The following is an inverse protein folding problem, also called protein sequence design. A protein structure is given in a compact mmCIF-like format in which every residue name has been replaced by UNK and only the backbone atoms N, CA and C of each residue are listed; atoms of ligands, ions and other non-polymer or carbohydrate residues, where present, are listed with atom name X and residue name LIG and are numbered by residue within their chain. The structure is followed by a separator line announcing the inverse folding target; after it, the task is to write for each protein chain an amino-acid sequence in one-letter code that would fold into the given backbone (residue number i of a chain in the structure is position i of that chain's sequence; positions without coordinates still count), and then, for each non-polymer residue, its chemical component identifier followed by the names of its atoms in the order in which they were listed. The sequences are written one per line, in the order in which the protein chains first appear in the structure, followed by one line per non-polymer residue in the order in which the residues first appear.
data_IF_297501995462
#
_entry.id   IF_297501995462
#
_cell.length_a   1.000
_cell.length_b   1.000
_cell.length_c   1.000
_cell.angle_alpha   90.00
_cell.angle_beta   90.00
_cell.angle_gamma   90.00
#
_symmetry.space_group_name_H-M   'P 1'
#
loop_
_entity.id
_entity.type
_entity.pdbx_description
1 polymer ?
#
# COMPACT_ATOMS: atom_id res chain seq x y z
N UNK A 1 -4.28 11.84 38.29
CA UNK A 1 -5.15 10.87 37.88
C UNK A 1 -4.73 10.26 36.18
N UNK A 2 -4.67 9.32 36.02
CA UNK A 2 -4.24 8.40 34.57
C UNK A 2 -5.74 8.83 34.18
N UNK A 3 -5.67 9.45 32.97
CA UNK A 3 -6.94 8.76 31.84
C UNK A 3 -7.02 7.10 31.84
N UNK A 4 -8.55 6.37 31.60
CA UNK A 4 -8.74 5.01 31.01
C UNK A 4 -8.15 4.70 30.32
N UNK A 5 -7.21 3.48 30.10
CA UNK A 5 -6.71 3.05 28.91
C UNK A 5 -8.03 2.18 27.77
N UNK A 6 -8.28 2.61 27.42
CA UNK A 6 -9.40 2.01 26.57
C UNK A 6 -8.49 1.27 25.42
N UNK A 7 -9.56 0.30 25.98
CA UNK A 7 -8.42 -1.39 25.07
C UNK A 7 -9.20 -1.46 23.99
N UNK A 8 -8.42 -0.75 22.66
CA UNK A 8 -9.03 -1.03 21.94
C UNK A 8 -8.73 -2.33 20.65
N UNK A 9 -7.92 -3.25 21.29
CA UNK A 9 -8.01 -4.33 20.70
C UNK A 9 -9.18 -5.30 20.38
N UNK A 10 -10.20 -5.12 21.58
CA UNK A 10 -11.55 -5.60 21.32
C UNK A 10 -12.60 -5.31 20.91
N UNK A 11 -12.61 -3.80 19.98
CA UNK A 11 -13.20 -3.42 19.06
C UNK A 11 -13.08 -2.95 17.84
N UNK A 12 -11.48 -3.31 17.10
CA UNK A 12 -10.85 -3.27 15.62
C UNK A 12 -12.02 -4.25 14.69
N UNK A 13 -12.55 -3.63 14.11
CA UNK A 13 -13.67 -5.14 13.37
C UNK A 13 -12.62 -5.82 12.64
N UNK A 14 -11.39 -5.35 12.18
CA UNK A 14 -10.23 -6.32 11.41
C UNK A 14 -10.00 -7.49 12.49
N UNK A 15 -9.58 -7.11 13.97
CA UNK A 15 -9.14 -8.29 14.67
C UNK A 15 -10.53 -9.54 14.99
N UNK A 16 -11.77 -8.75 15.12
CA UNK A 16 -12.83 -9.98 14.81
C UNK A 16 -12.97 -10.26 13.19
N UNK A 17 -13.24 -9.81 12.52
CA UNK A 17 -12.87 -10.60 11.13
C UNK A 17 -12.33 -11.91 11.09
N UNK A 18 -10.61 -11.69 11.17
CA UNK A 18 -10.13 -12.28 11.21
C UNK A 18 -10.34 -13.60 12.02
N UNK A 19 -10.88 -13.46 13.06
CA UNK A 19 -11.42 -14.41 14.31
C UNK A 19 -12.55 -15.29 13.55
N UNK A 20 -13.49 -14.36 12.73
CA UNK A 20 -14.41 -15.00 12.61
C UNK A 20 -14.55 -15.89 11.22
N UNK A 21 -13.58 -15.49 10.53
CA UNK A 21 -13.43 -16.26 8.75
C UNK A 21 -13.10 -17.86 9.00
N UNK A 22 -12.30 -17.72 10.25
CA UNK A 22 -12.20 -19.25 10.35
C UNK A 22 -13.08 -19.83 11.36
N UNK A 23 -14.51 -19.61 11.59
CA UNK A 23 -15.27 -20.58 12.23
C UNK A 23 -15.81 -21.28 10.71
N UNK A 24 -15.36 -23.03 11.02
CA UNK A 24 -15.34 -24.19 10.03
C UNK A 24 -16.85 -24.19 9.30
N UNK A 25 -17.15 -23.63 8.47
CA UNK A 25 -18.05 -24.04 7.14
C UNK A 25 -18.01 -25.24 7.04
N UNK A 26 -18.29 -26.58 6.49
CA UNK A 26 -17.64 -27.55 6.37
C UNK A 26 -17.77 -27.77 5.10
N UNK A 27 -16.29 -28.17 4.78
CA UNK A 27 -15.95 -28.49 3.42
C UNK A 27 -16.09 -29.71 2.64
N UNK A 28 -16.94 -29.99 1.91
CA UNK A 28 -17.39 -30.82 0.89
C UNK A 28 -15.66 -31.21 0.67
N UNK A 29 -15.59 -32.60 0.61
CA UNK A 29 -14.05 -33.56 -0.17
C UNK A 29 -14.14 -33.11 -1.42
N UNK A 30 -13.85 -31.91 -2.08
CA UNK A 30 -13.36 -31.99 -3.45
C UNK A 30 -11.66 -32.52 -3.51
N UNK A 31 -11.98 -33.57 -4.13
CA UNK A 31 -10.42 -34.24 -4.62
C UNK A 31 -9.85 -32.96 -6.00
N UNK A 32 -8.52 -32.81 -5.91
CA UNK A 32 -7.77 -32.28 -6.61
C UNK A 32 -7.69 -33.31 -8.22
N UNK A 33 -8.28 -32.53 -8.81
CA UNK A 33 -8.12 -32.35 -10.10
C UNK A 33 -6.52 -32.68 -10.96
N UNK A 34 -5.92 -33.19 -11.44
CA UNK A 34 -4.52 -33.17 -12.03
C UNK A 34 -4.69 -32.03 -13.40
N UNK A 35 -4.46 -30.89 -13.16
CA UNK A 35 -3.62 -30.39 -14.06
C UNK A 35 -2.32 -29.52 -13.91
N UNK A 36 -1.43 -30.46 -13.57
CA UNK A 36 0.23 -30.03 -13.76
C UNK A 36 0.92 -30.68 -14.91
N UNK A 37 0.59 -29.88 -15.52
CA UNK A 37 1.39 -29.49 -16.85
C UNK A 37 2.27 -28.18 -16.67
N UNK A 38 3.53 -27.82 -16.78
CA UNK A 38 5.05 -26.79 -16.73
C UNK A 38 4.94 -25.92 -15.75
N UNK A 39 6.88 -26.31 -15.41
CA UNK A 39 6.85 -25.80 -14.51
C UNK A 39 6.89 -25.36 -12.57
N UNK A 40 6.88 -26.56 -12.35
CA UNK A 40 6.59 -26.85 -10.48
C UNK A 40 8.26 -25.96 -10.65
N UNK A 41 7.88 -24.66 -9.73
CA UNK A 41 8.75 -24.29 -8.91
C UNK A 41 9.59 -25.15 -7.86
N UNK A 42 10.80 -25.20 -7.98
CA UNK A 42 11.71 -26.23 -6.82
C UNK A 42 10.82 -25.72 -5.54
N UNK A 43 10.82 -27.07 -5.34
CA UNK A 43 9.83 -27.28 -3.84
C UNK A 43 10.81 -27.36 -2.68
N UNK A 44 11.40 -26.42 -1.37
CA UNK A 44 12.13 -26.66 -0.43
C UNK A 44 12.02 -26.79 1.20
N UNK A 45 12.33 -27.38 1.74
CA UNK A 45 11.89 -27.64 2.71
C UNK A 45 12.21 -26.69 3.82
N UNK A 46 11.85 -26.44 4.84
CA UNK A 46 11.74 -25.30 5.72
C UNK A 46 12.17 -26.03 6.87
N UNK A 47 13.05 -25.01 8.28
CA UNK A 47 13.12 -25.53 9.35
C UNK A 47 12.17 -25.76 10.59
N UNK A 48 10.58 -25.41 10.24
CA UNK A 48 9.49 -26.00 10.62
C UNK A 48 8.90 -27.25 10.39
N UNK A 49 8.92 -28.03 10.59
CA UNK A 49 8.98 -29.28 10.49
C UNK A 49 7.52 -29.68 9.69
N UNK A 50 7.68 -30.37 8.70
CA UNK A 50 6.75 -30.78 7.45
C UNK A 50 6.16 -29.44 6.83
N UNK A 51 6.79 -28.02 6.64
CA UNK A 51 6.61 -26.81 5.76
C UNK A 51 7.59 -27.07 4.72
N UNK A 52 7.12 -26.89 3.24
CA UNK A 52 7.67 -26.76 2.37
C UNK A 52 7.18 -25.23 1.70
N UNK A 53 8.37 -24.59 0.89
CA UNK A 53 8.54 -23.74 0.26
C UNK A 53 8.62 -23.51 -1.37
N UNK A 54 7.69 -23.08 -2.07
CA UNK A 54 7.61 -22.77 -3.71
C UNK A 54 7.85 -21.57 -4.19
N UNK A 55 8.86 -21.10 -4.64
CA UNK A 55 9.29 -19.54 -5.02
C UNK A 55 9.07 -19.63 -6.45
N UNK A 56 8.03 -18.88 -6.74
CA UNK A 56 7.51 -18.73 -8.37
C UNK A 56 8.29 -16.93 -8.46
N UNK A 57 8.77 -17.12 -9.52
CA UNK A 57 9.19 -15.45 -10.25
C UNK A 57 7.67 -14.74 -11.27
N UNK A 58 6.75 -15.51 -11.30
CA UNK A 58 5.47 -14.60 -12.41
C UNK A 58 4.37 -14.95 -11.79
N UNK A 59 3.74 -14.20 -11.67
CA UNK A 59 2.18 -14.52 -11.17
C UNK A 59 1.06 -14.98 -12.76
N UNK A 60 1.94 -15.32 -13.91
CA UNK A 60 0.68 -16.57 -14.55
C UNK A 60 1.43 -17.81 -13.83
N UNK A 61 2.09 -17.61 -13.33
CA UNK A 61 2.63 -19.52 -12.60
C UNK A 61 2.00 -19.66 -11.22
N UNK A 62 1.63 -19.10 -10.82
CA UNK A 62 0.20 -19.29 -9.56
C UNK A 62 -0.97 -19.81 -9.46
N UNK A 63 -0.78 -21.02 -9.11
CA UNK A 63 -1.71 -22.28 -8.40
C UNK A 63 -3.41 -21.41 -8.65
N UNK A 64 -3.99 -21.61 -8.74
CA UNK A 64 -5.40 -21.38 -8.24
C UNK A 64 -5.79 -21.19 -6.72
N UNK A 65 -5.51 -21.90 -6.35
CA UNK A 65 -5.14 -21.93 -4.42
C UNK A 65 -4.24 -20.76 -4.21
N UNK A 66 -3.50 -20.30 -4.89
CA UNK A 66 -3.13 -18.80 -4.43
C UNK A 66 -4.26 -17.79 -3.94
N UNK A 67 -5.58 -17.77 -4.82
CA UNK A 67 -6.61 -16.79 -4.32
C UNK A 67 -7.48 -17.78 -3.61
N UNK A 68 -7.28 -18.97 -3.43
CA UNK A 68 -8.10 -19.36 -2.39
C UNK A 68 -7.55 -18.97 -0.71
N UNK A 69 -6.39 -18.78 0.15
CA UNK A 69 -5.95 -18.26 0.68
C UNK A 69 -6.71 -16.89 1.54
N UNK A 70 -6.38 -16.06 0.47
CA UNK A 70 -6.85 -14.69 0.01
C UNK A 70 -7.91 -14.27 1.19
N UNK A 71 -8.21 -13.15 2.03
CA UNK A 71 -9.51 -13.29 2.95
C UNK A 71 -9.88 -12.11 1.98
N UNK A 72 -11.19 -11.64 2.35
CA UNK A 72 -11.51 -10.55 1.84
C UNK A 72 -10.60 -9.21 2.40
N UNK A 73 -10.76 -8.22 1.49
CA UNK A 73 -10.20 -7.01 1.43
C UNK A 73 -8.40 -7.41 1.36
N UNK A 74 -8.03 -7.99 0.59
CA UNK A 74 -6.70 -8.41 0.22
C UNK A 74 -6.72 -8.37 -1.60
N UNK A 75 -7.74 -7.89 -2.03
CA UNK A 75 -7.22 -7.56 -3.84
C UNK A 75 -5.93 -7.22 -4.40
N UNK A 76 -5.20 -6.19 -3.41
CA UNK A 76 -4.17 -6.49 -3.80
C UNK A 76 -2.98 -7.33 -3.99
N UNK A 77 -2.96 -8.28 -3.34
CA UNK A 77 -2.76 -9.74 -3.03
C UNK A 77 -3.29 -10.87 -4.28
N UNK A 78 -4.21 -10.60 -5.18
CA UNK A 78 -5.09 -11.53 -6.09
C UNK A 78 -4.08 -11.99 -7.16
N UNK A 79 -4.16 -12.81 -7.70
CA UNK A 79 -3.34 -13.30 -8.84
C UNK A 79 -3.85 -12.17 -10.22
N UNK A 80 -4.95 -11.85 -10.12
CA UNK A 80 -5.14 -10.56 -11.30
C UNK A 80 -4.48 -9.10 -10.99
N UNK A 81 -4.72 -8.65 -9.81
CA UNK A 81 -3.69 -6.90 -9.43
C UNK A 81 -1.85 -7.77 -10.10
N UNK A 82 -1.47 -9.24 -9.39
CA UNK A 82 -0.13 -9.31 -9.83
C UNK A 82 0.23 -9.08 -11.22
N UNK A 83 -0.59 -9.89 -12.09
CA UNK A 83 -0.53 -10.64 -13.03
C UNK A 83 -0.39 -8.91 -13.74
N UNK A 84 -1.55 -7.98 -13.51
CA UNK A 84 -1.67 -6.27 -14.17
C UNK A 84 -0.37 -5.56 -13.39
N UNK A 85 0.22 -5.94 -12.38
CA UNK A 85 1.89 -5.13 -12.35
C UNK A 85 2.90 -5.77 -12.96
N UNK A 86 2.68 -7.39 -13.00
CA UNK A 86 3.85 -7.54 -13.85
C UNK A 86 3.70 -6.95 -15.79
N UNK A 87 2.19 -6.56 -16.13
CA UNK A 87 2.51 -6.27 -17.32
C UNK A 87 2.54 -4.93 -17.70
N UNK A 88 2.82 -4.34 -16.16
CA UNK A 88 3.11 -2.66 -16.53
C UNK A 88 3.97 -2.66 -15.15
N UNK A 89 4.94 -3.15 -15.11
CA UNK A 89 6.10 -2.82 -14.20
C UNK A 89 6.49 -1.47 -13.92
N UNK A 90 6.68 -0.71 -13.04
CA UNK A 90 7.56 0.09 -12.69
C UNK A 90 8.79 -0.10 -13.16
N UNK A 91 10.05 1.04 -13.05
CA UNK A 91 11.00 1.01 -13.70
C UNK A 91 11.99 0.03 -12.86
N UNK A 92 12.81 -1.03 -13.25
CA UNK A 92 13.24 -1.55 -12.59
C UNK A 92 12.83 -2.35 -11.15
N UNK A 93 11.55 -2.73 -11.46
CA UNK A 93 10.71 -3.77 -10.25
C UNK A 93 10.97 -5.11 -10.86
N UNK A 94 11.31 -6.07 -10.51
CA UNK A 94 10.83 -7.31 -10.22
C UNK A 94 9.46 -7.96 -9.54
N UNK A 95 9.44 -9.14 -9.77
CA UNK A 95 8.45 -9.48 -8.78
C UNK A 95 8.72 -11.41 -8.32
N UNK A 96 8.42 -11.75 -7.13
CA UNK A 96 8.58 -12.76 -6.35
C UNK A 96 7.29 -13.01 -5.70
N UNK A 97 6.86 -14.43 -5.62
CA UNK A 97 5.87 -15.12 -4.77
C UNK A 97 6.33 -16.16 -3.78
N UNK A 98 5.97 -16.16 -2.71
CA UNK A 98 6.26 -17.37 -1.93
C UNK A 98 5.09 -18.33 -1.49
N UNK A 99 5.05 -19.67 -2.11
CA UNK A 99 3.81 -20.20 -1.18
C UNK A 99 4.64 -21.22 0.02
N UNK A 100 3.79 -21.14 1.13
CA UNK A 100 3.82 -22.07 1.74
C UNK A 100 2.88 -23.20 2.10
N UNK A 101 3.53 -24.89 2.37
CA UNK A 101 2.85 -26.07 1.91
C UNK A 101 3.26 -27.01 3.13
N UNK A 102 2.21 -27.09 4.25
CA UNK A 102 2.01 -27.67 5.13
C UNK A 102 0.97 -29.39 4.61
N UNK A 103 1.58 -31.01 4.66
CA UNK A 103 0.85 -31.70 3.98
C UNK A 103 -0.24 -31.51 2.96
N UNK A 104 0.61 -30.67 2.00
CA UNK A 104 0.32 -30.20 0.51
C UNK A 104 -0.58 -29.43 0.54
N UNK A 105 -1.37 -28.84 1.69
CA UNK A 105 -2.67 -27.50 1.57
C UNK A 105 -1.37 -26.25 1.85
N UNK A 106 -1.89 -25.48 1.29
CA UNK A 106 -0.88 -23.98 1.41
C UNK A 106 -1.65 -23.53 2.87
N UNK A 107 -0.48 -23.18 3.95
CA UNK A 107 -0.94 -22.64 5.30
C UNK A 107 -0.30 -20.90 4.88
N UNK A 108 0.71 -20.70 3.96
CA UNK A 108 0.74 -19.09 3.83
C UNK A 108 1.13 -18.87 2.40
N UNK A 109 1.73 -17.49 2.35
CA UNK A 109 1.77 -17.11 1.08
C UNK A 109 2.11 -15.91 0.95
N UNK A 110 3.26 -15.07 0.22
CA UNK A 110 3.69 -13.73 0.43
C UNK A 110 4.15 -13.48 -0.87
N UNK A 111 3.53 -12.06 -1.23
CA UNK A 111 3.94 -11.05 -2.60
C UNK A 111 5.71 -10.37 -2.42
N UNK A 112 6.66 -10.57 -3.11
CA UNK A 112 7.22 -10.06 -3.13
C UNK A 112 8.03 -9.17 -4.10
N UNK A 113 8.70 -7.84 -4.27
CA UNK A 113 8.41 -6.73 -4.58
C UNK A 113 10.36 -6.90 -4.78
N UNK A 114 11.09 -6.99 -5.84
CA UNK A 114 12.84 -6.71 -5.92
C UNK A 114 12.94 -5.31 -6.67
N UNK A 115 13.65 -4.73 -6.09
CA UNK A 115 14.15 -3.40 -6.43
C UNK A 115 15.50 -2.36 -6.30
N UNK A 116 16.19 -2.20 -6.96
CA UNK A 116 17.32 -1.35 -6.58
C UNK A 116 16.83 0.23 -5.91
N UNK A 117 17.15 0.22 -4.63
CA UNK A 117 16.88 1.54 -4.13
C UNK A 117 17.79 2.65 -4.31
N UNK A 118 17.87 3.55 -5.16
CA UNK A 118 19.01 4.57 -5.08
C UNK A 118 17.86 5.72 -4.03
N UNK A 119 18.82 6.03 -2.92
CA UNK A 119 18.53 7.15 -2.35
C UNK A 119 18.60 8.54 -3.00
N UNK A 120 19.40 9.05 -3.78
CA UNK A 120 19.13 10.19 -4.06
C UNK A 120 17.83 10.02 -4.85
N UNK A 121 17.38 9.12 -5.77
CA UNK A 121 16.09 9.33 -7.00
C UNK A 121 14.83 9.05 -6.06
N UNK A 122 15.00 8.64 -5.02
CA UNK A 122 13.83 8.42 -4.17
C UNK A 122 13.63 9.52 -3.57
N UNK A 123 14.45 10.38 -2.94
CA UNK A 123 14.38 11.40 -2.03
C UNK A 123 14.53 12.76 -2.06
N UNK A 124 13.18 13.32 -2.99
CA UNK A 124 13.75 14.52 -3.37
C UNK A 124 14.41 15.71 -2.34
N UNK A 125 14.05 16.06 -1.63
CA UNK A 125 14.64 16.86 -0.45
C UNK A 125 16.38 16.52 -0.30
N UNK A 126 16.90 15.74 -0.71
CA UNK A 126 18.21 15.63 -0.55
C UNK A 126 18.86 16.06 -2.21
N UNK A 127 17.53 16.22 -3.36
CA UNK A 127 18.14 16.93 -4.63
C UNK A 127 18.40 17.98 -4.90
N UNK A 128 17.10 18.97 -3.92
CA UNK A 128 17.34 20.33 -3.73
C UNK A 128 18.12 20.58 -2.87
N UNK A 129 18.76 22.17 -3.39
CA UNK A 129 19.75 22.64 -2.22
C UNK A 129 18.75 23.58 -1.17
N UNK A 130 19.08 23.43 -0.09
CA UNK A 130 18.09 24.45 0.90
C UNK A 130 18.70 25.54 0.77
N UNK A 131 17.94 26.55 1.26
CA UNK A 131 17.74 28.20 1.49
C UNK A 131 18.60 28.25 2.50
N UNK A 132 19.78 28.87 2.64
CA UNK A 132 20.34 28.89 3.86
C UNK A 132 21.46 29.44 4.03
N UNK A 133 22.21 28.87 5.10
CA UNK A 133 23.62 29.89 5.09
C UNK A 133 24.85 28.69 4.75
N UNK A 134 25.94 29.11 5.02
CA UNK A 134 27.36 28.22 4.82
C UNK A 134 27.52 26.69 4.86
N UNK A 135 27.15 26.58 6.23
CA UNK A 135 26.90 25.79 7.10
C UNK A 135 26.20 24.37 6.56
N UNK A 136 24.91 25.41 6.10
CA UNK A 136 23.76 24.71 6.06
C UNK A 136 23.80 23.77 4.57
N UNK A 137 24.40 24.71 3.52
CA UNK A 137 24.82 24.07 2.45
C UNK A 137 26.00 23.44 2.34
N UNK A 138 26.82 23.33 3.33
CA UNK A 138 28.18 22.52 3.15
C UNK A 138 27.48 20.84 4.01
N UNK A 139 26.68 20.81 4.63
CA UNK A 139 25.88 19.76 5.33
C UNK A 139 25.14 19.09 4.59
N UNK A 140 23.79 19.57 3.41
CA UNK A 140 24.01 18.88 2.41
C UNK A 140 24.61 18.26 1.52
N UNK A 141 25.29 19.39 1.34
CA UNK A 141 26.09 18.47 0.19
C UNK A 141 27.24 17.20 0.65
N UNK A 142 27.49 17.41 1.87
CA UNK A 142 27.75 16.06 2.76
C UNK A 142 26.69 14.89 2.59
N UNK A 143 25.81 15.44 3.31
CA UNK A 143 24.55 14.44 2.91
C UNK A 143 24.01 13.68 1.28
N UNK A 144 24.26 14.69 0.60
CA UNK A 144 23.98 14.19 -0.99
C UNK A 144 25.10 13.39 -1.32
N UNK A 145 26.47 13.78 -1.04
CA UNK A 145 27.26 13.19 -1.56
C UNK A 145 27.27 11.41 -0.95
N UNK A 146 27.26 11.65 0.72
CA UNK A 146 26.63 10.12 1.29
C UNK A 146 25.87 9.25 0.54
N UNK A 147 24.50 10.37 0.03
CA UNK A 147 23.24 9.43 -0.32
C UNK A 147 23.29 8.55 -1.75
N UNK A 148 24.27 9.51 -1.97
CA UNK A 148 24.76 9.01 -3.43
C UNK A 148 25.11 7.89 -4.01
N UNK A 149 26.38 7.01 -2.77
CA UNK A 149 26.64 5.79 -2.78
C UNK A 149 25.68 5.08 -2.00
N UNK A 150 24.85 5.37 -1.62
CA UNK A 150 23.88 4.50 -0.98
C UNK A 150 22.38 4.24 -1.94
N UNK A 151 23.09 2.95 -2.71
CA UNK A 151 22.55 2.13 -3.53
C UNK A 151 22.22 0.89 -3.11
N UNK A 152 21.15 0.52 -2.59
CA UNK A 152 20.52 -0.75 -2.15
C UNK A 152 19.63 -1.54 -3.16
N UNK A 153 19.87 -2.74 -3.00
CA UNK A 153 18.75 -4.07 -3.67
C UNK A 153 18.32 -4.47 -2.54
N UNK A 154 16.93 -4.23 -2.35
CA UNK A 154 16.05 -5.13 -1.82
C UNK A 154 14.68 -5.51 -2.12
N UNK A 155 14.51 -6.71 -1.20
CA UNK A 155 13.61 -7.98 -1.12
C UNK A 155 12.21 -7.24 -0.32
N UNK A 156 10.97 -6.50 -0.97
CA UNK A 156 10.54 -5.77 -0.17
C UNK A 156 9.19 -6.86 -0.32
N UNK A 157 8.94 -7.20 1.09
CA UNK A 157 7.61 -7.65 0.87
C UNK A 157 6.51 -6.66 1.10
N UNK A 158 5.62 -6.99 0.26
CA UNK A 158 4.88 -5.72 0.08
C UNK A 158 4.28 -5.40 -0.90
N UNK A 159 3.28 -4.66 -1.33
CA UNK A 159 3.02 -3.68 -2.16
C UNK A 159 3.35 -2.38 -2.57
N UNK A 160 4.39 -1.80 -3.12
CA UNK A 160 5.03 -0.33 -2.93
C UNK A 160 3.96 0.56 -3.25
N UNK A 161 2.84 0.53 -4.42
CA UNK A 161 1.91 1.22 -4.76
C UNK A 161 0.80 1.42 -3.83
N UNK A 162 0.57 0.41 -2.79
CA UNK A 162 -0.48 1.07 -1.63
C UNK A 162 -0.18 1.19 -0.57
N UNK A 163 -0.71 1.60 0.30
CA UNK A 163 -0.24 1.06 2.06
C UNK A 163 -1.47 0.23 2.71
N UNK A 164 -0.67 -0.25 3.58
CA UNK A 164 -1.65 -1.03 4.48
C UNK A 164 -0.72 -2.55 4.68
N UNK A 165 -1.31 -3.34 4.57
CA UNK A 165 -0.61 -5.03 5.50
C UNK A 165 -1.13 -5.58 3.62
N UNK A 166 -0.51 -5.41 2.99
CA UNK A 166 -0.81 -6.31 1.45
C UNK A 166 0.50 -6.92 0.90
N UNK A 167 1.09 -7.58 2.12
CA UNK A 167 2.34 -8.41 1.77
C UNK A 167 2.33 -9.83 2.29
N UNK A 168 1.62 -10.82 2.82
CA UNK A 168 1.66 -11.71 2.86
C UNK A 168 0.35 -12.15 3.70
N UNK A 169 -0.02 -13.93 3.68
CA UNK A 169 -1.39 -13.81 4.35
C UNK A 169 -1.25 -15.64 5.15
N UNK A 170 -1.17 -16.03 5.86
CA UNK A 170 -0.79 -16.98 6.92
C UNK A 170 -2.44 -17.96 7.05
N UNK A 171 -2.45 -18.67 7.19
CA UNK A 171 -3.60 -19.86 8.00
C UNK A 171 -3.08 -19.63 9.59
N UNK A 172 -3.65 -18.89 10.56
CA UNK A 172 -3.56 -18.44 11.68
C UNK A 172 -4.38 -19.87 12.39
N UNK A 173 -5.20 -20.58 11.85
CA UNK A 173 -6.04 -22.07 12.44
C UNK A 173 -4.54 -23.18 12.52
N UNK A 174 -3.96 -23.38 11.91
CA UNK A 174 -2.51 -24.18 11.94
C UNK A 174 -1.42 -23.76 12.22
N UNK A 175 -1.08 -22.18 12.48
CA UNK A 175 0.38 -21.79 12.43
C UNK A 175 0.03 -20.83 13.57
N UNK A 176 0.55 -20.79 14.49
CA UNK A 176 0.93 -19.77 15.53
C UNK A 176 1.65 -18.35 14.87
N UNK A 177 1.04 -17.44 15.34
CA UNK A 177 1.35 -16.17 14.65
C UNK A 177 3.18 -15.97 14.78
N UNK A 178 3.81 -16.09 15.76
CA UNK A 178 5.48 -16.30 15.79
C UNK A 178 5.42 -17.39 14.94
N UNK A 179 5.02 -18.98 14.65
CA UNK A 179 5.66 -19.50 13.73
C UNK A 179 5.71 -18.85 12.17
N UNK A 180 4.26 -18.23 12.01
CA UNK A 180 3.88 -17.77 10.65
C UNK A 180 4.82 -16.43 10.46
N UNK A 181 5.31 -15.88 11.18
CA UNK A 181 6.38 -14.87 10.88
C UNK A 181 7.96 -15.51 10.92
N UNK A 182 8.13 -16.24 11.75
CA UNK A 182 9.76 -17.31 11.23
C UNK A 182 9.30 -18.14 10.36
N UNK A 183 8.57 -18.51 9.40
CA UNK A 183 8.41 -18.66 8.08
C UNK A 183 8.71 -17.91 7.07
N UNK A 184 7.79 -16.74 7.24
CA UNK A 184 8.23 -15.62 6.23
C UNK A 184 9.49 -15.15 6.59
N UNK A 185 10.31 -14.87 7.56
CA UNK A 185 11.58 -14.38 7.47
C UNK A 185 12.79 -15.85 6.75
N UNK A 186 12.56 -16.86 7.45
CA UNK A 186 12.81 -18.06 6.37
C UNK A 186 12.71 -18.12 4.78
N UNK A 187 11.41 -17.86 4.50
CA UNK A 187 11.29 -17.83 3.40
C UNK A 187 12.15 -16.57 1.98
N UNK A 188 11.60 -15.65 2.94
CA UNK A 188 12.45 -14.41 2.34
C UNK A 188 14.10 -14.46 2.59
N UNK A 189 14.49 -15.54 3.76
CA UNK A 189 16.01 -15.84 3.12
C UNK A 189 16.46 -16.52 2.00
N UNK A 190 15.22 -17.78 2.08
CA UNK A 190 15.38 -18.97 0.78
C UNK A 190 15.43 -17.93 -0.40
N UNK A 191 14.84 -16.96 -1.10
CA UNK A 191 14.26 -16.31 -1.71
C UNK A 191 15.73 -15.22 -2.23
N UNK A 192 16.38 -14.90 -0.90
CA UNK A 192 17.41 -13.75 -1.31
C UNK A 192 18.82 -14.67 -1.99
N UNK A 193 18.69 -15.99 -1.30
CA UNK A 193 19.44 -16.92 -1.62
C UNK A 193 19.49 -17.18 -2.86
N UNK A 194 17.98 -17.42 -3.45
CA UNK A 194 17.99 -17.87 -4.96
C UNK A 194 18.16 -17.20 -5.70
N UNK A 195 17.86 -15.57 -5.38
CA UNK A 195 17.85 -15.03 -6.32
C UNK A 195 19.59 -14.41 -6.85
N UNK A 196 20.35 -14.68 -5.63
CA UNK A 196 21.72 -14.68 -5.53
C UNK A 196 22.62 -16.27 -6.35
N UNK A 197 21.76 -16.87 -6.66
CA UNK A 197 22.57 -18.11 -7.49
C UNK A 197 22.20 -17.52 -8.87
N UNK A 198 20.78 -16.60 -9.23
CA UNK A 198 20.63 -16.09 -10.42
C UNK A 198 21.69 -14.81 -11.19
N UNK A 199 22.38 -14.44 -9.89
CA UNK A 199 23.21 -12.85 -10.07
C UNK A 199 23.08 -12.12 -9.39
N UNK A 200 21.38 -12.17 -8.81
CA UNK A 200 20.87 -10.91 -8.02
C UNK A 200 21.12 -10.79 -6.53
N UNK A 201 22.35 -10.22 -6.18
CA UNK A 201 22.49 -10.03 -4.48
C UNK A 201 21.26 -9.32 -3.60
N UNK A 202 20.45 -9.68 -3.28
CA UNK A 202 19.73 -8.92 -1.86
C UNK A 202 21.00 -8.11 -0.91
N UNK A 203 20.62 -6.94 -0.67
CA UNK A 203 21.42 -6.22 -0.09
C UNK A 203 20.65 -6.46 1.67
N UNK A 204 19.01 -5.99 1.10
CA UNK A 204 18.34 -5.78 2.54
C UNK A 204 16.95 -6.81 1.88
N UNK A 205 16.33 -6.91 3.18
CA UNK A 205 14.72 -7.30 3.46
C UNK A 205 14.23 -6.21 3.91
N UNK A 206 13.08 -5.55 3.08
CA UNK A 206 11.92 -4.65 3.90
C UNK A 206 10.20 -5.58 4.04
N UNK A 207 9.83 -5.57 5.04
CA UNK A 207 8.61 -5.49 5.22
C UNK A 207 7.58 -4.51 5.57
N UNK A 208 6.74 -4.49 4.64
CA UNK A 208 6.00 -2.82 4.55
C UNK A 208 4.88 -3.25 5.62
N UNK A 209 4.39 -1.89 6.25
CA UNK A 209 3.52 -2.00 6.58
C UNK A 209 2.26 -2.57 7.56
N UNK A 210 3.11 -2.77 8.18
CA UNK A 210 2.54 -3.26 9.55
C UNK A 210 2.04 -2.76 10.02
N UNK A 211 0.61 -2.97 10.42
CA UNK A 211 -0.49 -2.08 11.31
C UNK A 211 -0.13 -2.02 13.07
N UNK A 212 0.39 -0.94 13.52
CA UNK A 212 0.14 -0.88 15.23
C UNK A 212 -0.70 -1.39 15.55
N UNK A 213 -0.49 -2.33 17.21
CA UNK A 213 -1.14 -2.97 17.68
C UNK A 213 -1.56 -4.40 17.16
N UNK A 214 -0.65 -4.69 16.49
CA UNK A 214 -0.61 -6.30 15.74
C UNK A 214 0.71 -6.78 16.85
N UNK A 215 0.29 -7.11 18.26
CA UNK A 215 1.43 -7.33 18.71
C UNK A 215 2.12 -8.69 18.96
N UNK A 216 1.51 -9.34 18.05
CA UNK A 216 2.20 -10.31 17.88
C UNK A 216 3.50 -10.61 17.01
N UNK A 217 3.62 -9.82 15.85
CA UNK A 217 4.41 -9.59 14.77
C UNK A 217 5.09 -9.13 14.58
N UNK A 218 5.56 -8.03 15.82
CA UNK A 218 7.00 -7.20 16.08
C UNK A 218 7.67 -7.92 16.45
N UNK A 219 7.81 -8.39 17.28
CA UNK A 219 8.10 -8.72 18.85
C UNK A 219 9.00 -10.32 18.03
N UNK A 220 8.39 -10.82 16.99
CA UNK A 220 9.35 -11.92 16.21
C UNK A 220 10.27 -11.36 15.40
N UNK A 221 9.94 -10.31 14.68
CA UNK A 221 10.72 -10.00 13.88
C UNK A 221 11.82 -9.02 14.64
N UNK A 222 11.82 -8.01 15.44
CA UNK A 222 12.99 -8.16 15.80
C UNK A 222 13.70 -9.34 16.84
N UNK A 223 13.65 -9.64 17.11
CA UNK A 223 14.41 -11.62 18.04
C UNK A 223 14.53 -11.78 16.36
N UNK A 224 14.21 -11.89 15.19
CA UNK A 224 14.94 -11.92 13.74
C UNK A 224 16.02 -11.02 13.10
N UNK A 225 16.14 -10.09 13.93
CA UNK A 225 16.97 -8.90 14.13
C UNK A 225 16.56 -8.40 12.71
N UNK A 226 15.26 -7.80 12.72
CA UNK A 226 14.59 -6.71 11.94
C UNK A 226 14.69 -5.35 12.64
N UNK A 227 14.81 -4.58 12.34
CA UNK A 227 15.06 -2.88 12.78
C UNK A 227 13.37 -2.39 12.28
N UNK A 228 12.45 -1.64 13.31
CA UNK A 228 11.30 -1.46 13.34
C UNK A 228 11.16 0.08 13.38
N UNK A 229 10.52 0.58 12.43
CA UNK A 229 10.51 2.13 12.39
C UNK A 229 9.56 2.34 12.07
N UNK A 230 8.59 3.66 12.50
CA UNK A 230 7.37 4.14 12.19
C UNK A 230 7.45 4.28 10.51
N UNK A 231 6.85 4.43 9.82
CA UNK A 231 6.45 5.28 8.96
C UNK A 231 5.09 6.09 8.55
N UNK A 232 5.39 7.06 7.31
CA UNK A 232 3.75 7.91 7.26
C UNK A 232 2.65 7.13 7.66
N UNK A 233 1.59 7.84 8.44
CA UNK A 233 0.40 7.13 8.99
C UNK A 233 -0.30 6.77 7.50
N UNK A 234 -1.53 5.67 7.62
CA UNK A 234 -2.20 5.40 6.61
C UNK A 234 -3.31 6.11 7.10
N UNK A 235 -4.09 7.26 5.91
CA UNK A 235 -5.32 8.24 6.28
C UNK A 235 -6.55 7.35 5.82
N UNK A 236 -7.29 6.95 7.04
CA UNK A 236 -8.79 5.95 7.25
C UNK A 236 -9.63 6.96 7.51
N UNK A 237 -10.58 6.74 6.50
CA UNK A 237 -12.17 7.07 7.36
C UNK A 237 -13.46 6.40 6.90
N UNK A 238 -13.02 5.80 8.51
CA UNK A 238 -14.06 4.88 8.97
C UNK A 238 -15.44 5.40 8.96
N UNK A 239 -16.60 4.99 8.29
CA UNK A 239 -17.75 5.22 8.29
C UNK A 239 -18.52 5.33 9.67
N UNK A 240 -19.35 5.58 9.61
CA UNK A 240 -20.55 5.87 11.13
C UNK A 240 -21.89 4.62 10.38
N UNK A 241 -22.31 4.04 11.60
CA UNK A 241 -23.22 3.17 10.90
C UNK A 241 -24.62 3.67 10.25
N UNK A 242 -24.38 5.22 10.90
CA UNK A 242 -25.85 6.40 10.32
C UNK A 242 -25.41 6.94 9.36
N UNK A 243 -24.29 6.80 8.82
CA UNK A 243 -24.02 7.37 7.31
C UNK A 243 -24.83 6.28 6.47
N UNK A 244 -25.53 6.48 5.11
CA UNK A 244 -26.29 5.76 4.73
C UNK A 244 -26.15 6.72 3.01
N UNK A 245 -25.84 8.42 3.25
CA UNK A 245 -25.64 8.86 2.24
C UNK A 245 -24.53 10.13 2.40
N UNK A 246 -24.20 10.64 1.33
CA UNK A 246 -23.05 11.45 1.53
C UNK A 246 -23.57 12.56 2.02
N UNK A 247 -25.23 13.30 2.03
CA UNK A 247 -25.54 13.93 2.92
C UNK A 247 -25.53 13.53 4.50
N UNK A 248 -25.61 12.55 5.00
CA UNK A 248 -25.45 12.27 6.38
C UNK A 248 -24.38 12.47 6.74
N UNK A 249 -22.99 12.21 6.26
CA UNK A 249 -21.90 12.60 5.83
C UNK A 249 -21.63 13.87 6.67
N UNK A 250 -22.29 15.02 5.32
CA UNK A 250 -21.99 16.12 5.46
C UNK A 250 -22.80 16.71 6.34
N UNK A 251 -23.90 15.88 7.35
CA UNK A 251 -24.26 16.82 8.46
C UNK A 251 -23.45 16.36 9.41
N UNK A 252 -23.07 15.44 9.96
CA UNK A 252 -22.48 14.41 10.98
C UNK A 252 -21.19 15.87 11.05
N UNK A 253 -20.59 16.54 10.29
CA UNK A 253 -19.72 17.87 10.24
C UNK A 253 -20.24 18.77 10.72
N UNK A 254 -19.29 19.28 11.79
CA UNK A 254 -19.14 20.68 12.29
C UNK A 254 -19.26 22.06 11.09
N UNK A 255 -20.39 22.92 11.57
CA UNK A 255 -20.41 24.18 10.46
C UNK A 255 -19.05 24.48 9.76
N UNK A 256 -17.99 24.88 10.79
CA UNK A 256 -16.65 25.02 9.50
C UNK A 256 -16.65 24.27 8.54
N UNK A 257 -16.45 22.99 8.87
CA UNK A 257 -15.86 21.88 7.51
C UNK A 257 -17.12 22.00 6.92
N UNK A 258 -18.59 21.88 6.85
CA UNK A 258 -19.69 20.99 5.93
C UNK A 258 -19.43 22.79 4.82
N UNK A 259 -19.50 24.31 5.80
CA UNK A 259 -19.32 25.46 5.02
C UNK A 259 -17.90 25.15 3.93
N UNK A 260 -16.24 24.91 4.29
CA UNK A 260 -15.80 24.46 3.78
C UNK A 260 -16.14 23.62 2.44
N UNK A 261 -16.54 22.38 2.77
CA UNK A 261 -17.01 21.44 1.61
C UNK A 261 -18.04 21.81 0.70
N UNK A 262 -19.41 22.58 1.38
CA UNK A 262 -19.97 23.25 0.17
C UNK A 262 -19.29 24.49 -0.75
N UNK A 263 -18.31 25.35 -0.07
CA UNK A 263 -17.35 25.95 -1.13
C UNK A 263 -16.52 25.59 -1.78
N UNK A 264 -15.89 24.44 -1.68
CA UNK A 264 -15.27 23.35 -2.69
C UNK A 264 -16.07 22.74 -4.15
N UNK A 265 -17.41 22.43 -3.53
CA UNK A 265 -18.43 21.83 -4.53
C UNK A 265 -18.79 23.10 -5.49
N UNK A 266 -18.70 24.23 -4.64
CA UNK A 266 -19.51 25.74 -5.90
C UNK A 266 -18.21 26.10 -6.55
N UNK A 267 -17.24 25.87 -5.95
CA UNK A 267 -15.55 25.74 -7.13
C UNK A 267 -15.56 24.90 -8.36
N UNK A 268 -16.37 23.70 -7.52
CA UNK A 268 -16.06 22.54 -8.55
C UNK A 268 -17.08 22.31 -10.03
N UNK A 269 -18.19 23.00 -9.72
CA UNK A 269 -19.41 23.38 -10.35
C UNK A 269 -19.26 23.62 -12.29
N UNK A 270 -17.54 24.05 -12.55
CA UNK A 270 -17.12 24.20 -13.79
C UNK A 270 -16.30 22.97 -14.28
N UNK A 271 -16.29 21.87 -13.14
CA UNK A 271 -15.47 20.45 -13.77
C UNK A 271 -16.91 19.61 -14.23
N UNK A 272 -16.80 18.75 -15.01
CA UNK A 272 -17.85 17.53 -15.11
C UNK A 272 -16.85 16.30 -14.64
N UNK A 273 -17.06 15.58 -14.00
CA UNK A 273 -16.65 14.30 -13.62
C UNK A 273 -16.98 12.92 -14.43
N UNK A 274 -16.56 12.34 -14.93
CA UNK A 274 -16.86 11.46 -15.53
C UNK A 274 -16.40 9.95 -15.31
N UNK A 275 -16.55 8.72 -15.20
CA UNK A 275 -15.84 7.60 -15.47
C UNK A 275 -15.28 6.89 -16.51
N UNK A 276 -14.04 6.85 -16.54
CA UNK A 276 -13.53 6.52 -17.75
C UNK A 276 -13.73 4.35 -17.59
N UNK A 277 -14.14 4.36 -19.34
CA UNK A 277 -13.58 2.58 -19.61
C UNK A 277 -12.52 2.30 -19.97
N UNK A 278 -12.53 1.22 -20.33
CA UNK A 278 -11.13 0.75 -20.78
C UNK A 278 -10.68 1.86 -22.01
N UNK A 279 -11.36 1.69 -23.22
CA UNK A 279 -11.42 2.36 -24.31
C UNK A 279 -10.66 4.46 -24.14
N UNK A 280 -11.79 5.10 -23.34
CA UNK A 280 -10.91 5.51 -22.27
C UNK A 280 -9.94 5.87 -21.83
N UNK A 281 -10.25 5.06 -20.93
CA UNK A 281 -8.52 5.55 -20.39
C UNK A 281 -7.44 4.91 -21.70
N UNK A 282 -7.40 3.94 -22.40
CA UNK A 282 -6.68 4.02 -23.71
C UNK A 282 -6.49 5.18 -23.97
N UNK A 283 -7.66 6.07 -24.47
CA UNK A 283 -7.76 6.87 -25.47
C UNK A 283 -6.67 8.42 -24.88
N UNK A 284 -7.18 8.35 -23.11
CA UNK A 284 -6.11 9.29 -22.58
C UNK A 284 -5.13 9.33 -21.77
N UNK A 285 -4.24 8.17 -22.11
CA UNK A 285 -2.97 7.40 -21.62
C UNK A 285 -2.27 8.07 -21.36
N UNK A 286 -1.60 9.34 -22.14
CA UNK A 286 -0.92 10.08 -22.39
C UNK A 286 -1.04 11.28 -21.11
N UNK A 287 -2.48 11.84 -21.04
CA UNK A 287 -2.75 12.97 -20.45
C UNK A 287 -2.96 12.77 -18.74
N UNK A 288 -3.20 11.01 -18.44
CA UNK A 288 -3.47 10.60 -17.39
C UNK A 288 -2.17 10.66 -16.70
N UNK A 289 -1.19 9.91 -17.53
CA UNK A 289 0.55 9.83 -17.22
C UNK A 289 1.15 10.66 -17.28
N UNK A 290 0.74 12.22 -17.79
CA UNK A 290 1.06 13.65 -17.30
C UNK A 290 0.67 14.12 -15.82
N UNK A 291 -0.70 13.84 -16.01
CA UNK A 291 -1.00 14.58 -14.69
C UNK A 291 -0.49 13.61 -13.57
N UNK A 292 -0.72 12.37 -13.30
CA UNK A 292 -0.03 11.14 -12.43
C UNK A 292 1.70 12.17 -11.70
N UNK A 293 2.30 12.32 -13.08
CA UNK A 293 3.63 12.75 -12.78
C UNK A 293 3.76 14.42 -12.74
N UNK A 294 2.98 15.19 -12.91
CA UNK A 294 2.39 16.96 -11.93
C UNK A 294 2.53 16.40 -10.50
N UNK A 295 1.74 15.25 -10.14
CA UNK A 295 1.54 15.57 -8.59
C UNK A 295 2.77 14.26 -8.37
N UNK A 296 3.19 13.16 -8.23
CA UNK A 296 4.16 12.44 -8.41
C UNK A 296 5.58 12.83 -7.77
N UNK A 297 5.64 14.18 -8.99
CA UNK A 297 7.40 14.76 -9.36
C UNK A 297 7.03 15.99 -7.88
N UNK A 298 6.17 15.82 -7.22
CA UNK A 298 6.00 16.87 -6.13
C UNK A 298 6.02 16.19 -4.51
N UNK A 299 6.09 15.07 -4.78
CA UNK A 299 6.43 14.39 -3.42
C UNK A 299 7.88 14.21 -2.81
N UNK A 300 8.22 14.71 -1.76
CA UNK A 300 9.36 14.90 -0.96
C UNK A 300 10.05 12.80 -1.33
N UNK A 301 9.14 12.10 -1.23
CA UNK A 301 9.68 10.90 -1.14
C UNK A 301 8.29 9.90 -1.95
N UNK A 302 9.63 9.52 -3.57
CA UNK A 302 9.01 8.41 -4.62
C UNK A 302 9.40 6.90 -4.42
N UNK A 303 8.81 6.21 -3.98
CA UNK A 303 9.38 5.25 -3.83
C UNK A 303 9.72 4.49 -5.49
N UNK A 304 8.60 4.78 -6.29
CA UNK A 304 8.69 4.52 -7.45
C UNK A 304 8.09 5.21 -8.96
N UNK A 305 8.31 5.04 -9.65
CA UNK A 305 7.45 6.07 -11.13
C UNK A 305 6.48 4.51 -11.85
N UNK A 306 5.59 5.19 -11.85
CA UNK A 306 4.66 4.32 -12.45
C UNK A 306 4.61 4.31 -14.07
N UNK A 307 4.66 3.10 -14.82
CA UNK A 307 4.72 3.40 -16.30
C UNK A 307 3.27 3.80 -16.84
N UNK A 308 3.31 4.16 -17.57
CA UNK A 308 2.01 4.70 -18.48
C UNK A 308 0.89 4.10 -18.55
N UNK A 309 1.72 2.53 -19.31
CA UNK A 309 0.29 1.52 -19.25
C UNK A 309 -0.65 1.08 -17.90
N UNK A 310 0.31 1.58 -16.95
CA UNK A 310 -0.23 0.59 -15.63
C UNK A 310 -2.02 0.97 -15.09
N UNK A 311 -2.33 1.78 -16.00
CA UNK A 311 -3.87 2.22 -15.08
C UNK A 311 -4.99 1.00 -15.86
N UNK A 312 -4.73 1.41 -17.46
CA UNK A 312 -5.20 0.64 -18.09
C UNK A 312 -4.80 -0.90 -18.30
N UNK A 313 -3.77 -1.14 -17.80
CA UNK A 313 -3.30 -2.90 -17.31
C UNK A 313 -4.19 -3.28 -16.24
N UNK A 314 -4.49 -2.21 -14.76
CA UNK A 314 -5.11 -2.57 -13.93
C UNK A 314 -6.68 -2.68 -14.32
N UNK A 315 -7.10 -1.73 -15.11
CA UNK A 315 -8.49 -1.64 -15.43
C UNK A 315 -9.15 -3.13 -16.19
N UNK A 316 -7.96 -3.45 -17.17
CA UNK A 316 -8.48 -4.71 -17.86
C UNK A 316 -8.33 -5.79 -17.20
N UNK A 317 -7.22 -6.24 -16.04
CA UNK A 317 -7.20 -7.41 -15.43
C UNK A 317 -8.22 -7.06 -14.21
N UNK A 318 -9.20 -6.23 -14.08
CA UNK A 318 -9.81 -5.92 -12.73
C UNK A 318 -10.93 -5.01 -13.11
N UNK A 319 -11.58 -5.06 -13.90
CA UNK A 319 -12.59 -4.20 -14.75
C UNK A 319 -13.78 -3.79 -13.84
N UNK A 320 -14.17 -4.57 -12.96
CA UNK A 320 -14.88 -4.25 -11.96
C UNK A 320 -14.35 -3.53 -10.34
N UNK A 321 -13.52 -3.68 -9.98
CA UNK A 321 -12.88 -3.37 -8.64
C UNK A 321 -12.13 -2.13 -9.05
N UNK A 322 -11.67 -2.09 -10.32
CA UNK A 322 -10.93 -1.22 -10.64
C UNK A 322 -11.82 -0.23 -11.53
N UNK A 323 -11.62 1.36 -10.58
CA UNK A 323 -12.05 2.20 -11.56
C UNK A 323 -11.49 3.79 -11.95
N UNK A 324 -11.63 4.49 -12.70
CA UNK A 324 -10.72 5.65 -12.99
C UNK A 324 -12.04 6.71 -13.18
N UNK A 325 -11.66 8.12 -12.99
CA UNK A 325 -12.82 8.94 -13.23
C UNK A 325 -12.19 10.16 -13.31
N UNK A 326 -12.00 10.62 -14.80
CA UNK A 326 -11.44 11.92 -14.77
C UNK A 326 -12.22 13.16 -14.87
N UNK A 327 -11.54 14.09 -14.77
CA UNK A 327 -11.92 15.29 -14.34
C UNK A 327 -11.80 16.53 -15.65
N UNK A 328 -13.00 16.86 -16.03
CA UNK A 328 -13.11 17.78 -17.21
C UNK A 328 -13.22 19.38 -17.18
N UNK A 329 -12.46 20.10 -17.44
CA UNK A 329 -13.00 21.37 -17.68
C UNK A 329 -13.34 21.55 -19.56
N UNK A 330 -15.00 21.57 -19.77
CA UNK A 330 -15.00 21.93 -21.10
C UNK A 330 -14.79 20.14 -21.64
N UNK A 331 -14.05 19.65 -22.44
CA UNK A 331 -13.66 18.59 -22.74
C UNK A 331 -12.29 18.34 -22.60
N UNK A 332 -11.47 18.79 -22.11
CA UNK A 332 -10.18 18.99 -21.75
C UNK A 332 -9.94 18.15 -20.37
N UNK A 333 -9.49 16.72 -20.43
CA UNK A 333 -8.78 16.29 -19.33
C UNK A 333 -7.76 17.00 -18.59
N UNK A 334 -8.17 17.46 -16.90
CA UNK A 334 -7.71 18.10 -16.42
C UNK A 334 -7.40 17.74 -14.77
N UNK A 335 -7.26 16.57 -14.70
CA UNK A 335 -7.36 16.17 -13.51
C UNK A 335 -7.95 13.89 -13.45
N UNK A 336 -7.69 13.55 -13.08
CA UNK A 336 -8.10 12.56 -12.66
C UNK A 336 -7.66 11.42 -11.14
N UNK A 337 -8.95 11.07 -11.17
CA UNK A 337 -8.16 9.83 -9.75
C UNK A 337 -9.08 8.40 -9.61
N UNK A 338 -8.27 7.48 -9.54
CA UNK A 338 -8.72 5.94 -9.21
C UNK A 338 -8.85 5.33 -7.88
N UNK A 339 -9.89 4.34 -8.24
CA UNK A 339 -10.38 3.62 -6.97
C UNK A 339 -9.88 2.02 -7.24
N UNK A 340 -10.13 1.51 -5.62
CA UNK A 340 -9.87 -0.24 -6.10
C UNK A 340 -10.91 -0.42 -5.04
N UNK A 341 -11.43 -1.55 -5.19
CA UNK A 341 -12.90 -1.98 -4.05
C UNK A 341 -11.84 -3.37 -3.81
N UNK A 342 -11.73 -3.18 -2.58
CA UNK A 342 -11.10 -4.02 -1.34
C UNK A 342 -12.22 -4.52 -0.27
N UNK A 343 -12.63 -5.22 -0.78
CA UNK A 343 -13.99 -6.07 0.13
C UNK A 343 -14.88 -4.86 1.12
N UNK A 344 -14.65 -5.34 2.37
CA UNK A 344 -14.67 -3.51 3.09
C UNK A 344 -14.54 -2.11 3.12
N UNK A 345 -13.72 -2.07 2.14
CA UNK A 345 -12.87 -0.51 2.27
C UNK A 345 -12.70 -0.40 0.44
N UNK A 346 -12.59 0.81 0.21
CA UNK A 346 -12.39 1.37 -0.77
C UNK A 346 -10.99 2.21 -0.68
N UNK A 347 -10.02 1.78 -1.49
CA UNK A 347 -8.83 1.99 -1.56
C UNK A 347 -8.57 3.75 -2.43
N UNK A 348 -8.57 4.73 -2.19
CA UNK A 348 -8.33 5.85 -2.94
C UNK A 348 -6.55 6.02 -3.28
N UNK A 349 -6.36 5.35 -4.84
CA UNK A 349 -5.25 5.07 -5.10
C UNK A 349 -4.58 5.85 -5.53
N UNK A 350 -4.57 6.08 -6.85
CA UNK A 350 -4.22 7.49 -7.28
C UNK A 350 -4.58 8.49 -7.97
N UNK A 351 -4.10 9.65 -8.09
CA UNK A 351 -4.85 11.22 -8.47
C UNK A 351 -3.74 11.80 -9.13
N UNK A 352 -4.11 12.71 -10.04
CA UNK A 352 -2.91 13.11 -11.02
C UNK A 352 -4.16 14.44 -11.48
N UNK A 353 -3.52 15.66 -10.88
CA UNK A 353 -4.47 17.13 -11.76
C UNK A 353 -2.86 17.84 -11.97
N UNK A 354 -3.70 18.82 -12.64
CA UNK A 354 -3.03 20.47 -13.06
C UNK A 354 -3.41 21.30 -11.52
N UNK A 355 -1.64 21.42 -11.52
CA UNK A 355 -1.80 22.67 -10.09
C UNK A 355 -2.31 23.32 -10.37
N UNK A 356 -2.17 24.51 -11.03
CA UNK A 356 -2.45 25.59 -11.82
C UNK A 356 -4.19 25.16 -11.06
N UNK A 357 -5.18 25.10 -11.75
CA UNK A 357 -6.33 24.88 -11.41
C UNK A 357 -7.02 24.52 -10.17
N UNK A 358 -6.23 23.90 -8.90
CA UNK A 358 -6.74 23.48 -8.23
C UNK A 358 -7.15 25.04 -7.11
N UNK A 359 -6.34 25.64 -6.96
CA UNK A 359 -6.94 26.87 -6.48
C UNK A 359 -8.37 27.08 -6.87
N UNK A 360 -8.25 27.23 -8.35
CA UNK A 360 -9.74 27.79 -8.82
C UNK A 360 -11.07 26.93 -8.46
N UNK A 361 -10.36 25.25 -8.88
CA UNK A 361 -11.37 24.81 -8.65
C UNK A 361 -11.49 23.55 -7.56
N UNK A 362 -10.20 23.74 -6.62
CA UNK A 362 -10.63 22.34 -5.64
C UNK A 362 -10.20 21.59 -5.80
N UNK A 363 -9.54 21.18 -7.11
CA UNK A 363 -9.79 19.83 -7.71
C UNK A 363 -9.35 19.00 -6.49
N UNK A 364 -8.67 18.50 -5.86
CA UNK A 364 -7.74 17.54 -5.07
C UNK A 364 -8.94 17.44 -4.14
N UNK A 365 -9.45 17.96 -3.39
CA UNK A 365 -10.70 18.29 -2.54
C UNK A 365 -11.94 17.73 -2.98
N UNK A 366 -12.48 18.13 -4.26
CA UNK A 366 -13.44 17.85 -4.55
C UNK A 366 -13.16 16.14 -5.12
N UNK A 367 -11.81 15.99 -5.30
CA UNK A 367 -11.33 14.41 -5.38
C UNK A 367 -11.64 13.19 -4.16
N UNK A 368 -11.48 14.23 -3.29
CA UNK A 368 -11.65 13.22 -2.15
C UNK A 368 -13.25 13.15 -1.80
N UNK A 369 -14.12 13.86 -1.68
CA UNK A 369 -15.63 13.97 -1.32
C UNK A 369 -16.12 12.96 -2.46
N UNK A 370 -15.43 13.46 -4.15
CA UNK A 370 -16.20 12.34 -4.53
C UNK A 370 -15.89 11.05 -4.42
N UNK A 371 -14.72 10.10 -4.16
CA UNK A 371 -14.23 8.90 -3.85
C UNK A 371 -15.33 8.40 -2.03
N UNK A 372 -15.45 9.62 -1.64
CA UNK A 372 -16.44 9.46 0.02
C UNK A 372 -17.80 8.97 -0.35
N UNK A 373 -18.40 9.93 -1.69
CA UNK A 373 -19.64 9.42 -2.06
C UNK A 373 -19.88 8.54 -2.95
N UNK A 374 -18.80 8.17 -3.73
CA UNK A 374 -18.46 6.90 -4.14
C UNK A 374 -18.71 5.22 -3.38
N UNK A 375 -17.94 5.47 -2.45
CA UNK A 375 -17.94 4.36 -0.98
C UNK A 375 -18.65 4.54 -0.58
N UNK A 376 -19.65 5.10 0.04
CA UNK A 376 -21.08 5.45 0.45
C UNK A 376 -22.15 5.05 -0.17
N UNK A 377 -22.40 5.82 -1.15
CA UNK A 377 -23.64 5.65 -1.74
C UNK A 377 -23.47 4.16 -2.92
N UNK A 378 -22.28 3.86 -3.67
CA UNK A 378 -22.26 3.43 -5.33
C UNK A 378 -21.32 1.55 -4.44
N UNK A 379 -20.19 1.93 -3.30
CA UNK A 379 -19.94 0.75 -3.13
C UNK A 379 -19.66 0.20 -1.93
N UNK A 380 -20.79 0.78 -1.25
CA UNK A 380 -21.74 0.44 0.15
C UNK A 380 -20.23 -0.17 1.30
N UNK A 381 -19.02 0.66 1.60
CA UNK A 381 -17.89 -0.31 1.99
C UNK A 381 -18.28 0.34 3.48
N UNK A 382 -16.78 0.24 4.24
CA UNK A 382 -17.25 0.22 5.80
C UNK A 382 -16.31 1.57 5.57
N UNK A 383 -15.19 1.96 4.75
CA UNK A 383 -14.65 2.92 5.09
C UNK A 383 -13.45 3.22 3.58
N UNK A 384 -13.16 4.39 3.61
CA UNK A 384 -12.29 5.09 2.48
C UNK A 384 -10.41 4.65 3.11
N UNK A 385 -9.94 4.12 2.55
CA UNK A 385 -8.64 4.42 2.93
C UNK A 385 -7.54 5.18 1.65
N UNK A 386 -6.99 6.16 2.49
CA UNK A 386 -6.70 7.78 1.40
C UNK A 386 -5.41 7.44 1.28
N UNK A 387 -4.42 6.53 2.01
CA UNK A 387 -3.18 6.43 2.50
C UNK A 387 -2.15 7.72 2.57
N UNK A 388 -1.20 7.67 2.50
CA UNK A 388 -0.26 8.72 2.91
C UNK A 388 0.11 9.73 2.49
N UNK A 389 0.61 10.83 2.42
CA UNK A 389 0.74 12.24 2.32
C UNK A 389 -1.00 13.36 2.16
N UNK A 390 -0.29 14.15 1.97
CA UNK A 390 -1.49 15.32 2.39
C UNK A 390 -2.46 15.05 3.80
N UNK A 391 -1.69 14.64 4.95
CA UNK A 391 -2.31 14.58 5.81
C UNK A 391 -3.19 15.55 6.54
N UNK A 392 -2.86 16.34 6.43
CA UNK A 392 -3.93 17.59 6.68
C UNK A 392 -5.16 17.60 6.16
N UNK A 393 -4.69 17.72 4.79
CA UNK A 393 -6.03 17.89 4.09
C UNK A 393 -7.22 16.59 3.95
N UNK A 394 -6.19 15.42 3.70
CA UNK A 394 -7.23 14.19 4.19
C UNK A 394 -7.51 14.27 5.54
N UNK A 395 -7.05 14.46 6.90
CA UNK A 395 -7.67 14.87 8.11
C UNK A 395 -9.15 15.80 8.17
N UNK A 396 -8.84 16.74 7.02
CA UNK A 396 -10.20 17.50 6.87
C UNK A 396 -11.31 17.25 6.61
N UNK A 397 -11.45 16.12 5.54
CA UNK A 397 -12.30 15.59 5.30
C UNK A 397 -12.69 14.04 6.18
N UNK A 398 -11.87 14.29 7.50
CA UNK A 398 -12.69 13.53 8.91
C UNK A 398 -11.54 11.54 8.73
N UNK A 399 -10.58 11.42 7.57
CA UNK A 399 -9.17 10.89 7.84
C UNK A 399 -8.97 10.86 9.07
N UNK A 400 -8.65 9.91 9.63
CA UNK A 400 -7.95 9.29 10.86
C UNK A 400 -6.37 8.73 10.65
N UNK A 401 -5.53 9.25 11.55
CA UNK A 401 -4.28 8.59 11.18
C UNK A 401 -4.10 7.00 11.82
N UNK A 402 -3.68 5.81 10.68
CA UNK A 402 -3.51 4.71 11.34
C UNK A 402 -2.25 4.42 11.45
N UNK A 403 -1.58 4.60 12.55
CA UNK A 403 0.27 4.13 12.27
C UNK A 403 0.25 2.62 11.74
N UNK A 404 1.71 2.80 10.92
CA UNK A 404 2.11 1.47 10.32
C UNK A 404 3.78 1.96 10.32
N UNK A 405 4.09 0.62 10.08
CA UNK A 405 5.64 0.01 10.68
C UNK A 405 5.98 -0.18 9.36
N UNK A 406 7.11 -0.12 8.99
CA UNK A 406 8.30 -1.33 8.25
C UNK A 406 9.37 -2.07 9.02
N UNK A 407 9.47 -2.86 8.77
CA UNK A 407 10.67 -3.71 9.36
C UNK A 407 11.93 -3.68 8.29
N UNK A 408 13.05 -3.47 8.57
CA UNK A 408 14.03 -3.97 7.28
C UNK A 408 15.31 -4.68 8.10
N UNK A 409 15.85 -5.34 7.02
CA UNK A 409 16.85 -6.41 7.73
C UNK A 409 17.95 -6.45 6.43
N UNK A 410 19.48 -5.70 7.14
CA UNK A 410 20.70 -5.90 5.96
C UNK A 410 20.93 -7.33 6.23
N UNK A 411 21.26 -7.58 4.70
CA UNK A 411 21.48 -9.45 4.95
C UNK A 411 23.31 -9.67 5.49
N UNK A 412 23.73 -8.35 5.85
CA UNK A 412 24.87 -8.49 6.14
C UNK A 412 24.77 -7.96 7.68
N UNK A 413 25.90 -8.89 8.66
CA UNK A 413 25.02 -8.53 9.43
C UNK A 413 25.88 -7.26 10.41
N UNK A 414 27.72 -7.27 10.04
CA UNK A 414 27.41 -5.80 10.38
C UNK A 414 26.90 -4.49 10.06
N UNK A 415 26.44 -4.69 8.68
CA UNK A 415 25.80 -3.33 8.43
C UNK A 415 24.50 -3.46 9.24
N UNK A 416 23.67 -4.14 9.12
CA UNK A 416 22.77 -4.57 10.19
C UNK A 416 22.45 -4.09 11.75
N UNK A 417 23.45 -4.40 12.29
CA UNK A 417 24.00 -3.05 13.48
C UNK A 417 23.87 -1.88 13.26
N UNK A 418 24.26 -1.44 12.27
CA UNK A 418 24.32 0.03 12.27
C UNK A 418 23.06 0.90 11.99
N UNK A 419 22.16 -0.14 10.91
CA UNK A 419 20.65 0.10 10.56
C UNK A 419 19.89 0.94 11.35
N UNK A 420 19.44 0.57 12.66
CA UNK A 420 18.69 1.25 13.32
C UNK A 420 19.04 2.78 13.47
N UNK A 421 20.12 3.11 13.64
CA UNK A 421 20.65 4.99 13.62
C UNK A 421 20.76 5.27 12.47
N UNK A 422 21.04 4.36 11.14
CA UNK A 422 20.51 4.95 9.61
C UNK A 422 18.87 5.06 9.41
N UNK A 423 18.33 4.50 9.79
CA UNK A 423 16.45 4.55 9.73
C UNK A 423 16.38 5.81 10.31
N UNK A 424 16.29 6.13 11.77
CA UNK A 424 16.45 7.02 12.79
C UNK A 424 16.83 8.11 12.06
N UNK A 425 18.19 8.68 11.69
CA UNK A 425 18.89 9.57 10.79
C UNK A 425 17.52 9.83 9.44
N UNK A 426 17.25 8.64 8.52
CA UNK A 426 16.26 9.42 7.39
C UNK A 426 15.30 10.02 7.88
N UNK A 427 14.45 8.79 9.06
CA UNK A 427 13.28 9.26 9.53
C UNK A 427 12.46 10.85 8.91
N UNK A 428 11.79 11.04 7.90
CA UNK A 428 11.42 12.20 7.54
C UNK A 428 10.30 13.26 9.43
N UNK A 429 10.59 13.85 9.71
CA UNK A 429 10.12 14.46 10.38
C UNK A 429 8.79 15.55 9.81
N UNK A 430 7.62 14.82 9.44
CA UNK A 430 6.92 16.11 8.88
C UNK A 430 5.76 16.62 10.17
N UNK A 431 6.01 17.63 10.41
CA UNK A 431 4.87 18.40 11.60
C UNK A 431 3.90 18.92 10.72
N UNK A 432 2.15 18.14 11.09
CA UNK A 432 1.58 18.24 10.17
C UNK A 432 0.16 18.31 11.61
N UNK A 433 -1.02 19.18 11.36
CA UNK A 433 -2.01 19.40 12.51
C UNK A 433 -2.90 18.47 12.14
N UNK A 434 -3.45 17.77 12.89
CA UNK A 434 -4.49 16.61 12.71
C UNK A 434 -5.89 17.43 12.46
N UNK A 435 -7.00 17.73 11.55
CA UNK A 435 -8.13 18.41 11.73
C UNK A 435 -9.47 17.60 12.00
N UNK A 436 -10.44 18.04 12.83
CA UNK A 436 -11.38 17.11 13.35
C UNK A 436 -12.80 17.05 12.61
N UNK A 437 -13.25 17.45 11.73
CA UNK A 437 -14.58 17.85 10.50
C UNK A 437 -15.74 17.28 11.88
N UNK A 438 -15.92 16.23 12.52
CA UNK A 438 -16.83 15.88 13.37
C UNK A 438 -16.86 16.27 14.53
N UNK A 439 -16.42 17.17 15.73
CA UNK A 439 -15.99 17.57 16.55
C UNK A 439 -15.54 16.39 17.37
N UNK A 440 -15.31 16.57 18.82
CA UNK A 440 -14.37 15.98 19.14
C UNK A 440 -13.16 16.08 19.43
N UNK A 441 -11.87 16.99 19.68
CA UNK A 441 -10.67 16.71 20.12
C UNK A 441 -10.28 17.10 21.75
#
# INVERSE_FOLDING_TARGET
MKPPSIDYAEKCPLYQSVQSFFSPSIAEDVSPSPDASADSAPIRALSVAGVELAIHRTASNLPGLWDELLPEGQQMMSRAYLRAQEQAPAEGMEYAYLLFYQDKQVVGQAACQLMEFRTLRQIQSLQQAPEGNIMGRLWHRIKRAFASRLNFKLIICGATQFTGQHAFVFNLTRLDPDGAMALLDEGLQCLARSLQAEGWRADGILIKDLEKGNTFFPRSLEEQGYAGFPFQPNMVLPFRPDWNTFDDYLEAMVSKYRVRARRAFKKGKGLAARELNEESIQHHQEEIYHLYNEIAGRADFNMLSLPKGYFLALKRAMPQQFRVFGYYRQETLVGFCSTLSNGPELEAHFMGFKPELNLNYQLYLNMLYDMIRIALEEEQVDKVVFSRTALEIKSSVGAEPLEMYCYVRHLNPVFNRALPGLVRWLEPKEEWQQRHPFGGG
#
